data_IF_136434932731
#
_entry.id   IF_136434932731
#
_cell.length_a   1.000
_cell.length_b   1.000
_cell.length_c   1.000
_cell.angle_alpha   90.00
_cell.angle_beta   90.00
_cell.angle_gamma   90.00
#
_symmetry.space_group_name_H-M   'P 1'
#
loop_
_entity.id
_entity.type
_entity.pdbx_description
1 polymer ?
#
# COMPACT_ATOMS: atom_id res chain seq x y z
N UNK A 1 6.73 2.79 -17.52
CA UNK A 1 4.72 2.59 -17.06
C UNK A 1 4.92 3.53 -16.53
N UNK A 2 3.48 4.50 -16.87
CA UNK A 2 3.12 5.32 -16.43
C UNK A 2 2.80 5.23 -15.06
N UNK A 3 2.81 6.80 -14.15
CA UNK A 3 3.33 6.71 -13.25
C UNK A 3 1.89 6.20 -12.71
N UNK A 4 1.00 6.38 -12.97
CA UNK A 4 -0.91 5.77 -12.94
C UNK A 4 -0.84 4.31 -12.56
N UNK A 5 0.35 3.36 -13.56
CA UNK A 5 0.15 1.76 -13.07
C UNK A 5 1.25 1.61 -11.84
N UNK A 6 2.00 2.25 -11.69
CA UNK A 6 3.19 1.83 -10.36
C UNK A 6 2.15 2.69 -9.33
N UNK A 7 1.15 3.80 -9.38
CA UNK A 7 0.45 3.76 -8.02
C UNK A 7 -0.67 2.47 -7.56
N UNK A 8 -1.30 2.14 -8.82
CA UNK A 8 -2.19 1.07 -8.66
C UNK A 8 -1.30 -0.11 -8.09
N UNK A 9 0.14 -0.12 -8.90
CA UNK A 9 0.29 -1.51 -8.15
C UNK A 9 0.75 -1.38 -6.89
N UNK A 10 1.65 -0.28 -6.18
CA UNK A 10 1.49 -0.62 -4.34
C UNK A 10 0.13 -0.33 -4.01
N UNK A 11 -0.82 0.28 -4.32
CA UNK A 11 -2.25 0.20 -3.86
C UNK A 11 -2.99 -1.59 -3.63
N UNK A 12 -2.72 -2.21 -4.81
CA UNK A 12 -3.15 -3.57 -4.85
C UNK A 12 -2.41 -4.34 -3.60
N UNK A 13 -1.13 -3.45 -3.96
CA UNK A 13 -0.08 -4.74 -3.09
C UNK A 13 0.03 -4.56 -1.83
N UNK A 14 -0.60 -3.50 -1.18
CA UNK A 14 -0.74 -3.13 0.34
C UNK A 14 -2.21 -3.44 0.58
N UNK A 15 -2.90 -3.73 -0.43
CA UNK A 15 -4.98 -4.06 -0.37
C UNK A 15 -4.50 -5.75 -0.25
N UNK A 16 -3.77 -6.49 -0.42
CA UNK A 16 -3.34 -8.13 -0.25
C UNK A 16 -2.26 -7.95 1.06
N UNK A 17 -1.62 -7.52 1.37
CA UNK A 17 -0.77 -7.56 2.63
C UNK A 17 -2.10 -7.02 3.52
N UNK A 18 -2.29 -6.24 3.51
CA UNK A 18 -3.60 -6.28 4.39
C UNK A 18 -4.66 -6.84 4.70
N UNK A 19 -5.24 -7.73 3.77
CA UNK A 19 -6.29 -8.68 3.77
C UNK A 19 -5.21 -10.24 4.20
N UNK A 20 -4.23 -10.40 3.92
CA UNK A 20 -3.19 -11.78 4.70
C UNK A 20 -3.21 -10.83 6.27
N UNK A 21 -2.74 -9.90 6.56
CA UNK A 21 -2.87 -9.47 8.30
C UNK A 21 -4.25 -9.27 8.78
N UNK A 22 -5.55 -9.22 8.06
CA UNK A 22 -6.58 -9.53 8.36
C UNK A 22 -7.16 -10.80 8.83
N UNK A 23 -6.37 -11.69 8.08
CA UNK A 23 -6.56 -13.46 8.26
C UNK A 23 -5.81 -13.80 9.24
N UNK A 24 -4.40 -13.28 9.50
CA UNK A 24 -3.45 -13.61 10.37
C UNK A 24 -4.30 -13.18 11.65
N UNK A 25 -4.75 -12.50 12.04
CA UNK A 25 -5.35 -11.46 13.04
C UNK A 25 -7.32 -12.14 13.70
N UNK A 26 -7.41 -12.74 12.87
CA UNK A 26 -8.45 -13.16 12.57
C UNK A 26 -8.38 -14.78 12.91
N UNK A 27 -7.70 -15.32 12.66
CA UNK A 27 -6.86 -16.76 13.53
C UNK A 27 -6.14 -16.79 14.51
N UNK A 28 -5.32 -15.89 15.04
CA UNK A 28 -4.89 -15.62 16.02
C UNK A 28 -4.72 -14.15 16.53
N UNK A 29 -4.45 -13.68 17.81
CA UNK A 29 -4.59 -12.50 18.01
C UNK A 29 -3.09 -11.93 17.56
N UNK A 30 -2.87 -10.65 17.60
CA UNK A 30 -1.96 -9.89 17.64
C UNK A 30 -0.24 -10.67 17.25
N UNK A 31 0.27 -10.86 16.73
CA UNK A 31 1.48 -11.64 16.43
C UNK A 31 2.42 -10.19 15.66
N UNK A 32 3.38 -10.60 15.99
CA UNK A 32 4.90 -9.60 15.63
C UNK A 32 4.82 -9.63 13.88
N UNK A 33 4.34 -11.13 13.27
CA UNK A 33 3.70 -11.02 11.99
C UNK A 33 3.25 -10.62 11.06
N UNK A 34 1.92 -10.41 12.19
CA UNK A 34 0.81 -9.72 11.69
C UNK A 34 0.79 -7.96 11.55
N UNK A 35 1.85 -7.44 12.70
CA UNK A 35 1.95 -6.05 13.12
C UNK A 35 3.32 -5.32 11.69
N UNK A 36 3.93 -6.45 11.19
CA UNK A 36 5.13 -6.20 10.19
C UNK A 36 4.17 -6.31 9.01
N UNK A 37 3.24 -7.47 8.61
CA UNK A 37 2.20 -7.43 7.33
C UNK A 37 1.47 -5.73 7.80
N UNK A 38 1.41 -5.50 8.52
CA UNK A 38 0.51 -4.32 8.41
C UNK A 38 1.45 -3.04 8.52
N UNK A 39 2.66 -2.92 9.04
CA UNK A 39 3.44 -1.75 8.51
C UNK A 39 3.61 -2.15 7.01
N UNK A 40 3.96 -2.94 6.32
CA UNK A 40 4.04 -2.84 4.71
C UNK A 40 3.11 -2.84 4.38
N UNK A 41 2.03 -2.85 4.24
CA UNK A 41 1.07 -2.16 3.59
C UNK A 41 0.33 -1.07 4.18
N UNK A 42 0.53 -0.43 4.86
CA UNK A 42 0.68 1.11 5.58
C UNK A 42 1.94 1.32 4.48
N UNK A 43 3.37 1.45 4.66
CA UNK A 43 3.98 1.46 3.88
C UNK A 43 3.42 1.86 2.29
N UNK A 44 3.36 0.52 1.45
CA UNK A 44 2.63 0.18 -0.02
C UNK A 44 1.60 1.45 0.25
N UNK A 45 0.71 1.99 0.53
CA UNK A 45 -0.35 2.75 0.75
C UNK A 45 0.50 4.40 0.45
N UNK A 46 1.44 4.49 1.27
CA UNK A 46 1.74 5.69 1.61
C UNK A 46 2.98 5.93 0.14
N UNK A 47 3.19 4.91 -0.42
CA UNK A 47 4.03 5.09 -1.68
C UNK A 47 3.21 5.29 -2.92
N UNK A 48 2.04 4.88 -3.02
CA UNK A 48 1.11 4.59 -4.19
C UNK A 48 0.73 6.12 -3.92
N UNK A 49 0.60 7.06 -2.59
CA UNK A 49 -0.42 8.20 -2.52
C UNK A 49 0.99 9.29 -3.13
N UNK A 50 1.85 8.97 -2.17
CA UNK A 50 3.69 9.73 -3.06
C UNK A 50 3.54 9.86 -4.61
N UNK A 51 3.22 8.64 -5.44
CA UNK A 51 3.31 8.47 -6.80
C UNK A 51 1.75 9.56 -7.51
N UNK A 52 0.87 9.32 -6.23
CA UNK A 52 -0.37 9.85 -7.06
C UNK A 52 -0.53 11.34 -7.06
N UNK A 53 0.67 11.78 -5.72
CA UNK A 53 0.63 13.30 -5.48
C UNK A 53 1.90 13.95 -6.77
N UNK A 54 2.59 13.03 -6.81
CA UNK A 54 3.53 13.55 -7.80
C UNK A 54 2.96 13.69 -9.54
N UNK A 55 1.98 12.60 -10.00
CA UNK A 55 1.39 12.64 -10.70
C UNK A 55 0.35 14.07 -11.08
N UNK A 56 -0.24 14.29 -9.75
CA UNK A 56 -0.81 15.48 -9.62
C UNK A 56 -0.09 16.75 -9.40
N UNK A 57 1.14 17.03 -9.22
CA UNK A 57 2.10 17.63 -9.52
C UNK A 57 2.37 18.22 -10.70
N UNK A 58 2.78 17.19 -11.53
CA UNK A 58 3.42 17.25 -13.06
C UNK A 58 2.14 17.16 -14.08
N UNK A 59 1.13 17.03 -13.57
CA UNK A 59 -0.26 18.05 -14.84
C UNK A 59 -0.74 19.13 -14.02
N UNK A 60 -0.19 19.48 -13.10
CA UNK A 60 -0.43 21.37 -12.59
C UNK A 60 0.74 22.24 -13.18
N UNK A 61 1.93 21.16 -14.00
CA UNK A 61 2.93 22.04 -14.77
C UNK A 61 3.14 22.25 -16.04
N UNK A 62 1.97 21.38 -16.61
CA UNK A 62 2.02 20.96 -18.13
C UNK A 62 0.61 22.34 -18.15
#
# INVERSE_FOLDING_TARGET
MKASTAALFYFVLGGVLLMFTYFSVSESSWSFWSILLAAFAAYDFVMGFNYLRLMAEQNKKK
#
